data_IF_153670503263
#
_entry.id   IF_153670503263
#
_cell.length_a   1.000
_cell.length_b   1.000
_cell.length_c   1.000
_cell.angle_alpha   90.00
_cell.angle_beta   90.00
_cell.angle_gamma   90.00
#
_symmetry.space_group_name_H-M   'P 1'
#
loop_
_entity.id
_entity.type
_entity.pdbx_description
1 polymer ?
#
# COMPACT_ATOMS: atom_id res chain seq x y z
N UNK A 1 -23.04 -21.24 12.86
CA UNK A 1 -23.37 -22.04 11.20
C UNK A 1 -22.05 -22.41 11.15
N UNK A 2 -21.62 -23.58 10.61
CA UNK A 2 -20.34 -24.35 10.85
C UNK A 2 -20.27 -23.85 9.15
N UNK A 3 -21.40 -24.23 8.10
CA UNK A 3 -20.87 -24.26 6.83
C UNK A 3 -20.67 -23.16 6.28
N UNK A 4 -20.85 -21.85 6.75
CA UNK A 4 -20.75 -20.45 6.06
C UNK A 4 -20.21 -19.33 6.57
N UNK A 5 -19.47 -18.51 6.01
CA UNK A 5 -18.85 -17.38 6.21
C UNK A 5 -19.58 -16.37 6.26
N UNK A 6 -19.66 -15.29 7.53
CA UNK A 6 -20.26 -13.84 6.91
C UNK A 6 -19.00 -12.91 6.90
N UNK A 7 -19.79 -12.14 6.04
CA UNK A 7 -18.46 -11.05 5.96
C UNK A 7 -19.64 -9.65 6.06
N UNK A 8 -18.98 -8.46 6.42
CA UNK A 8 -19.34 -7.30 6.47
C UNK A 8 -18.72 -6.37 5.60
N UNK A 9 -19.82 -6.01 4.82
CA UNK A 9 -18.82 -5.13 3.18
C UNK A 9 -18.97 -3.62 3.84
N UNK A 10 -17.79 -2.93 2.98
CA UNK A 10 -18.22 -1.41 3.37
C UNK A 10 -19.15 -0.09 3.17
N UNK A 11 -20.56 -0.60 2.73
CA UNK A 11 -21.67 -0.13 2.89
C UNK A 11 -22.26 -1.13 3.71
N UNK A 12 -22.08 -1.64 4.87
CA UNK A 12 -22.30 -2.11 6.28
C UNK A 12 -23.82 -3.19 5.92
N UNK A 13 -23.45 -4.03 4.68
CA UNK A 13 -24.22 -4.99 4.60
C UNK A 13 -23.60 -6.61 4.91
N UNK A 14 -24.58 -7.20 5.10
CA UNK A 14 -23.98 -8.24 5.35
C UNK A 14 -24.29 -9.57 4.63
N UNK A 15 -22.91 -10.38 4.01
CA UNK A 15 -22.85 -11.04 2.92
C UNK A 15 -22.61 -12.67 3.85
N UNK A 16 -23.24 -13.40 3.04
CA UNK A 16 -23.38 -15.23 3.84
C UNK A 16 -22.74 -15.65 2.67
N UNK A 17 -21.86 -16.31 2.65
CA UNK A 17 -20.90 -16.74 1.50
C UNK A 17 -20.14 -18.62 2.25
N UNK A 18 -21.28 -19.55 1.47
CA UNK A 18 -20.95 -20.60 1.53
C UNK A 18 -19.05 -21.23 1.38
N UNK A 19 -19.44 -21.94 2.62
CA UNK A 19 -17.75 -22.39 2.84
C UNK A 19 -16.78 -23.25 1.58
N UNK A 20 -18.24 -24.29 1.18
CA UNK A 20 -17.45 -24.66 -0.17
C UNK A 20 -17.19 -24.01 -1.31
N UNK A 21 -17.99 -22.90 -1.62
CA UNK A 21 -17.52 -21.63 -2.59
C UNK A 21 -16.04 -21.09 -2.05
N UNK A 22 -16.00 -20.25 -0.38
CA UNK A 22 -14.54 -20.17 -0.53
C UNK A 22 -13.30 -21.09 -0.61
N UNK A 23 -13.63 -22.18 -0.19
CA UNK A 23 -12.51 -23.45 -0.43
C UNK A 23 -11.44 -23.60 -1.90
N UNK A 24 -12.73 -22.86 -3.07
CA UNK A 24 -12.25 -23.04 -4.14
C UNK A 24 -12.04 -21.97 -5.02
N UNK A 25 -11.74 -20.81 -4.41
CA UNK A 25 -11.65 -19.45 -4.51
C UNK A 25 -10.00 -19.10 -3.86
N UNK A 26 -9.27 -18.33 -4.87
CA UNK A 26 -8.34 -17.67 -4.15
C UNK A 26 -8.74 -16.46 -3.23
N UNK A 27 -7.97 -16.70 -1.94
CA UNK A 27 -8.85 -15.81 -0.84
C UNK A 27 -7.30 -15.02 -0.34
N UNK A 28 -7.50 -13.82 -0.56
CA UNK A 28 -5.89 -12.42 -0.38
C UNK A 28 -6.19 -12.19 1.08
N UNK A 29 -5.80 -12.04 2.33
CA UNK A 29 -6.18 -11.76 3.47
C UNK A 29 -5.31 -10.68 3.40
N UNK A 30 -6.08 -9.48 3.79
CA UNK A 30 -5.90 -7.55 3.99
C UNK A 30 -5.12 -7.45 5.32
N UNK A 31 -5.08 -8.28 6.27
CA UNK A 31 -5.04 -7.88 7.83
C UNK A 31 -3.86 -9.43 7.95
N UNK A 32 -3.43 -10.13 7.61
CA UNK A 32 -2.40 -11.25 7.76
C UNK A 32 -1.50 -10.62 7.48
N UNK A 33 -0.03 -10.99 7.02
CA UNK A 33 0.77 -11.52 8.87
C UNK A 33 0.85 -10.44 9.64
N UNK A 34 1.14 -9.65 9.15
CA UNK A 34 1.32 -7.96 10.16
C UNK A 34 0.31 -7.08 10.21
N UNK A 35 0.08 -6.71 11.24
CA UNK A 35 -0.52 -5.38 10.94
C UNK A 35 -0.30 -4.06 10.77
N UNK A 36 0.10 -4.09 9.73
CA UNK A 36 0.98 -2.99 8.52
C UNK A 36 0.41 -3.40 6.95
N UNK A 37 -0.18 -1.92 6.79
CA UNK A 37 -0.31 -1.85 5.74
C UNK A 37 0.53 -1.39 4.51
N UNK A 38 0.96 -1.60 3.55
CA UNK A 38 1.91 -1.30 2.49
C UNK A 38 0.77 -0.44 1.26
N UNK A 39 1.73 1.43 1.21
CA UNK A 39 1.39 1.97 0.35
C UNK A 39 1.59 2.32 -0.46
N UNK A 40 1.40 2.52 -2.13
CA UNK A 40 2.28 3.23 -3.53
C UNK A 40 1.63 4.07 -3.54
N UNK A 41 2.36 4.71 -3.24
CA UNK A 41 2.16 6.83 -3.54
C UNK A 41 2.64 7.16 -4.74
N UNK A 42 2.20 7.48 -5.34
CA UNK A 42 2.64 8.26 -7.00
C UNK A 42 2.20 9.86 -6.67
N UNK A 43 4.28 10.03 -6.71
CA UNK A 43 4.02 11.76 -6.97
C UNK A 43 4.63 12.39 -8.35
N UNK A 44 4.02 13.29 -8.66
CA UNK A 44 4.77 13.99 -9.97
C UNK A 44 5.24 15.22 -9.78
N UNK A 45 6.64 15.03 -10.08
CA UNK A 45 7.05 16.14 -9.59
C UNK A 45 8.14 16.81 -11.23
N UNK A 46 8.10 18.58 -10.85
CA UNK A 46 8.61 19.12 -12.06
C UNK A 46 10.05 18.58 -12.42
N UNK A 47 10.41 18.50 -13.34
CA UNK A 47 12.26 18.18 -13.82
C UNK A 47 13.13 18.98 -12.98
N UNK A 48 13.95 18.06 -12.32
CA UNK A 48 14.95 18.05 -11.49
C UNK A 48 15.76 17.23 -11.61
N UNK A 49 17.34 17.14 -10.95
CA UNK A 49 18.05 16.25 -10.69
C UNK A 49 17.51 15.05 -10.49
N UNK A 50 17.44 13.48 -11.01
CA UNK A 50 17.03 12.59 -10.55
C UNK A 50 17.74 12.50 -8.87
N UNK A 51 18.86 12.79 -8.81
CA UNK A 51 19.02 12.27 -7.36
C UNK A 51 19.14 12.87 -6.05
N UNK A 52 18.63 14.45 -6.47
CA UNK A 52 17.99 15.49 -5.92
C UNK A 52 16.64 15.03 -5.68
N UNK A 53 15.64 14.49 -6.60
CA UNK A 53 14.57 13.93 -5.67
C UNK A 53 14.72 12.87 -5.16
N UNK A 54 15.37 11.52 -5.48
CA UNK A 54 15.42 11.07 -4.57
C UNK A 54 16.13 11.44 -3.18
N UNK A 55 16.85 12.22 -3.21
CA UNK A 55 17.32 12.65 -1.51
C UNK A 55 16.23 12.90 -1.24
N UNK A 56 15.08 14.08 -1.71
CA UNK A 56 13.90 14.66 -0.98
C UNK A 56 12.87 13.57 -1.16
N UNK A 57 12.86 13.35 -1.71
CA UNK A 57 11.99 11.48 -0.96
C UNK A 57 12.28 10.67 -0.42
N UNK A 58 13.90 10.71 0.00
CA UNK A 58 13.81 9.81 1.28
C UNK A 58 13.71 10.77 2.71
N UNK A 59 14.00 11.64 2.55
CA UNK A 59 13.80 12.93 3.73
C UNK A 59 12.31 12.87 4.25
N UNK A 60 11.61 12.79 3.24
CA UNK A 60 9.96 12.94 3.86
C UNK A 60 9.47 11.58 4.18
N UNK A 61 9.84 10.11 3.33
CA UNK A 61 9.46 9.39 4.15
C UNK A 61 10.86 9.08 5.24
N UNK A 62 11.43 9.34 5.54
CA UNK A 62 12.47 9.57 7.18
C UNK A 62 11.74 10.16 7.90
N UNK A 63 11.07 11.67 7.79
CA UNK A 63 10.28 12.87 8.98
C UNK A 63 8.92 12.37 8.97
N UNK A 64 8.76 11.09 8.68
CA UNK A 64 6.86 10.46 8.80
C UNK A 64 7.61 9.88 10.34
N UNK A 65 6.19 10.08 11.20
CA UNK A 65 5.91 8.93 12.22
C UNK A 65 5.40 7.93 12.13
N UNK A 66 4.54 7.93 11.19
CA UNK A 66 3.43 7.15 11.03
C UNK A 66 3.97 5.84 9.71
N UNK A 67 5.29 6.05 9.47
CA UNK A 67 5.71 4.79 8.46
C UNK A 67 6.78 4.25 9.35
N UNK A 68 6.45 2.32 9.23
CA UNK A 68 7.22 1.44 9.46
C UNK A 68 8.34 1.45 9.04
N UNK A 69 9.68 1.53 8.95
CA UNK A 69 11.17 1.40 8.74
C UNK A 69 11.14 0.51 8.54
N UNK A 70 11.06 -1.10 9.33
CA UNK A 70 11.02 -2.04 9.00
C UNK A 70 10.06 -2.71 8.47
N UNK A 71 9.89 -2.87 7.10
CA UNK A 71 10.93 -3.28 5.79
C UNK A 71 11.21 -1.75 5.43
N UNK A 72 12.61 -1.12 4.95
CA UNK A 72 12.70 0.06 5.07
C UNK A 72 11.71 0.51 3.53
N UNK A 73 11.33 1.98 3.54
CA UNK A 73 10.67 2.30 2.43
C UNK A 73 11.52 2.34 1.24
N UNK A 74 10.68 2.60 0.36
CA UNK A 74 11.52 2.14 -1.12
C UNK A 74 11.55 3.04 -2.02
N UNK A 75 11.59 4.54 -2.91
CA UNK A 75 11.87 5.06 -3.78
C UNK A 75 12.00 4.31 -5.10
N UNK A 76 10.79 4.64 -6.35
CA UNK A 76 11.00 4.60 -7.92
C UNK A 76 10.99 5.23 -8.54
N UNK A 77 12.19 5.49 -9.50
CA UNK A 77 11.71 6.52 -10.47
C UNK A 77 10.95 5.56 -11.30
N UNK A 78 10.00 6.30 -11.92
CA UNK A 78 9.09 5.26 -12.94
C UNK A 78 9.52 5.99 -14.04
N UNK A 79 8.87 7.66 -14.63
CA UNK A 79 8.62 7.75 -15.66
C UNK A 79 9.79 9.41 -15.58
N UNK A 80 10.44 9.85 -16.23
CA UNK A 80 10.92 11.08 -16.80
C UNK A 80 10.32 11.36 -18.23
N UNK A 81 9.79 12.47 -18.41
CA UNK A 81 8.67 13.18 -19.26
C UNK A 81 9.43 14.73 -19.63
N UNK A 82 9.28 15.13 -20.59
CA UNK A 82 9.36 16.70 -20.84
C UNK A 82 8.82 17.71 -20.28
N UNK A 83 8.14 17.43 -19.15
CA UNK A 83 7.43 18.35 -18.03
C UNK A 83 7.90 18.21 -16.35
N UNK A 84 7.85 16.35 -15.91
CA UNK A 84 8.00 15.80 -14.96
C UNK A 84 8.66 14.69 -14.77
N UNK A 85 9.29 14.35 -13.57
CA UNK A 85 9.48 12.96 -13.17
C UNK A 85 8.10 12.25 -11.93
N UNK A 86 8.01 11.07 -12.81
CA UNK A 86 6.88 10.44 -11.88
C UNK A 86 7.98 9.48 -11.11
N UNK A 87 7.10 9.01 -9.58
CA UNK A 87 7.98 8.87 -8.82
C UNK A 87 7.05 7.89 -7.55
N UNK A 88 7.18 6.65 -7.56
CA UNK A 88 6.74 5.86 -6.82
C UNK A 88 7.14 5.80 -5.09
N UNK A 89 6.67 6.04 -4.40
CA UNK A 89 7.07 5.68 -2.68
C UNK A 89 6.20 4.82 -2.51
N UNK A 90 6.99 3.96 -1.96
CA UNK A 90 6.37 2.51 -1.04
C UNK A 90 7.05 2.24 0.22
N UNK A 91 5.64 2.47 1.13
CA UNK A 91 5.87 2.35 2.20
C UNK A 91 4.99 2.05 3.50
N UNK A 92 4.99 0.84 4.28
CA UNK A 92 4.37 0.46 5.30
C UNK A 92 3.74 1.36 6.23
N UNK A 93 2.48 1.48 7.01
CA UNK A 93 2.01 2.11 8.15
C UNK A 93 1.33 1.12 8.78
N UNK A 94 1.69 1.32 10.04
CA UNK A 94 0.94 0.54 11.26
C UNK A 94 -0.31 1.03 11.17
N UNK A 95 -1.49 -0.25 11.04
CA UNK A 95 -3.25 0.29 11.54
C UNK A 95 -3.00 1.17 13.18
N UNK A 96 -3.93 1.95 12.81
CA UNK A 96 -4.08 2.53 13.99
C UNK A 96 -4.32 2.10 15.29
#
# INVERSE_FOLDING_TARGET
NWRSAKLLTAQYNVVVVPNSVLARQAVTNLSRPDDTRQITLGVRVALATPTFIEQVMWSVLDGSTRIVKDPPPIVVLKTIDAAAIEVDLLFRIADP
#
